data_IF_422141733895
#
_entry.id   IF_422141733895
#
_cell.length_a   1.000
_cell.length_b   1.000
_cell.length_c   1.000
_cell.angle_alpha   90.00
_cell.angle_beta   90.00
_cell.angle_gamma   90.00
#
_symmetry.space_group_name_H-M   'P 1'
#
loop_
_entity.id
_entity.type
_entity.pdbx_description
1 polymer ?
#
# COMPACT_ATOMS: atom_id res chain seq x y z
N UNK A 1 -24.77 -4.60 -10.65
CA UNK A 1 -24.36 -4.09 -9.80
C UNK A 1 -23.54 -5.12 -8.93
N UNK A 2 -22.31 -5.59 -8.33
CA UNK A 2 -21.82 -6.47 -7.67
C UNK A 2 -22.01 -6.69 -6.55
N UNK A 3 -22.57 -7.79 -5.84
CA UNK A 3 -22.49 -7.42 -4.23
C UNK A 3 -22.58 -8.83 -3.22
N UNK A 4 -21.46 -8.57 -2.85
CA UNK A 4 -20.84 -9.25 -1.81
C UNK A 4 -20.16 -9.13 -0.33
N UNK A 5 -20.59 -9.97 0.19
CA UNK A 5 -19.94 -9.80 1.59
C UNK A 5 -18.45 -10.72 2.02
N UNK A 6 -17.79 -9.66 2.59
CA UNK A 6 -16.56 -10.39 3.14
C UNK A 6 -17.02 -10.81 4.56
N UNK A 7 -16.93 -12.19 4.68
CA UNK A 7 -17.14 -13.03 6.11
C UNK A 7 -15.85 -13.76 6.79
N UNK A 8 -16.12 -14.07 8.07
CA UNK A 8 -15.40 -14.77 9.00
C UNK A 8 -13.83 -14.54 8.71
N UNK A 9 -13.77 -13.23 8.87
CA UNK A 9 -12.52 -12.39 9.18
C UNK A 9 -12.25 -12.63 10.81
N UNK A 10 -10.89 -12.66 11.34
CA UNK A 10 -10.74 -13.05 12.23
C UNK A 10 -10.62 -11.52 13.28
N UNK A 11 -10.58 -10.38 12.68
CA UNK A 11 -10.54 -8.87 12.75
C UNK A 11 -10.73 -8.63 11.30
N UNK A 12 -11.47 -7.19 11.45
CA UNK A 12 -11.94 -6.08 10.55
C UNK A 12 -11.21 -5.05 11.27
N UNK A 13 -10.04 -4.50 10.37
CA UNK A 13 -9.42 -2.94 10.86
C UNK A 13 -10.49 -2.04 9.86
N UNK A 14 -10.60 -1.06 10.62
CA UNK A 14 -11.73 0.22 9.85
C UNK A 14 -10.93 1.32 9.33
N UNK A 15 -10.37 1.55 10.51
CA UNK A 15 -9.68 2.51 10.59
C UNK A 15 -10.60 4.10 10.99
N UNK A 16 -11.94 3.64 11.47
CA UNK A 16 -12.92 4.49 11.42
C UNK A 16 -12.68 5.72 12.76
N UNK A 17 -12.79 6.97 12.52
CA UNK A 17 -12.88 7.95 13.25
C UNK A 17 -13.21 9.18 12.59
N UNK A 18 -12.65 10.50 13.05
CA UNK A 18 -13.13 11.68 12.50
C UNK A 18 -11.86 11.68 10.82
N UNK A 19 -12.54 12.13 10.30
CA UNK A 19 -11.39 12.54 8.77
C UNK A 19 -10.39 13.41 9.31
N UNK A 20 -9.38 13.22 10.45
CA UNK A 20 -8.35 14.30 10.22
C UNK A 20 -7.03 12.82 10.55
N UNK A 21 -5.84 13.30 10.46
CA UNK A 21 -4.62 12.83 10.88
C UNK A 21 -4.75 12.44 12.28
N UNK A 22 -4.62 11.40 12.90
CA UNK A 22 -4.63 10.64 14.20
C UNK A 22 -2.88 10.74 14.44
N UNK A 23 -2.87 11.29 15.95
CA UNK A 23 -1.24 11.75 16.32
C UNK A 23 -1.43 11.51 18.05
N UNK A 24 0.01 11.05 17.98
CA UNK A 24 0.25 10.76 19.70
C UNK A 24 -0.56 9.46 20.44
N UNK A 25 -1.19 9.64 21.25
CA UNK A 25 -1.92 8.34 21.95
C UNK A 25 -3.00 7.55 20.99
N UNK A 26 -4.02 8.55 20.26
CA UNK A 26 -5.16 8.36 19.11
C UNK A 26 -4.25 7.52 17.90
N UNK A 27 -3.04 7.33 17.74
CA UNK A 27 -2.22 6.53 17.02
C UNK A 27 -2.15 4.90 17.26
N UNK A 28 -2.88 4.37 18.54
CA UNK A 28 -3.15 3.29 19.46
C UNK A 28 -4.52 2.39 19.05
N UNK A 29 -5.13 3.15 18.57
CA UNK A 29 -6.53 1.89 18.05
C UNK A 29 -6.72 2.07 16.97
N UNK A 30 -6.30 0.89 16.07
CA UNK A 30 -6.38 1.44 14.52
C UNK A 30 -8.12 1.01 13.97
N UNK A 31 -8.97 1.15 15.26
CA UNK A 31 -10.08 0.40 14.93
C UNK A 31 -10.40 -0.93 14.49
N UNK A 32 -9.57 -1.79 15.03
CA UNK A 32 -9.50 -3.15 14.92
C UNK A 32 -11.11 -3.80 15.68
N UNK A 33 -11.69 -4.79 15.10
CA UNK A 33 -12.79 -5.30 16.09
C UNK A 33 -13.19 -7.15 15.32
N UNK A 34 -13.71 -7.70 16.10
CA UNK A 34 -14.26 -9.24 15.99
C UNK A 34 -15.33 -9.54 15.52
N UNK A 35 -15.70 -10.12 14.92
CA UNK A 35 -17.18 -10.92 14.57
C UNK A 35 -17.94 -9.67 13.55
N UNK A 36 -16.88 -9.08 12.70
CA UNK A 36 -17.67 -8.09 11.99
C UNK A 36 -17.61 -8.49 10.41
N UNK A 37 -18.02 -7.97 9.54
CA UNK A 37 -18.01 -8.75 8.31
C UNK A 37 -18.20 -7.43 7.64
N UNK A 38 -17.84 -7.28 6.41
CA UNK A 38 -18.15 -5.75 5.05
C UNK A 38 -18.89 -6.63 3.87
N UNK A 39 -20.06 -5.91 3.99
CA UNK A 39 -21.16 -5.56 2.53
C UNK A 39 -20.09 -4.56 1.78
N UNK A 40 -19.94 -5.12 0.48
CA UNK A 40 -19.09 -4.75 -0.62
C UNK A 40 -20.47 -4.59 -1.92
N UNK A 41 -20.91 -3.06 -2.20
CA UNK A 41 -21.70 -3.03 -3.35
C UNK A 41 -20.72 -2.03 -4.44
N UNK A 42 -20.67 -2.85 -5.36
CA UNK A 42 -19.76 -2.63 -6.71
C UNK A 42 -18.70 -1.84 -6.27
N UNK A 43 -18.06 -0.71 -6.15
CA UNK A 43 -16.45 0.08 -6.16
C UNK A 43 -16.70 0.45 -4.64
N UNK A 44 -17.56 0.13 -3.89
CA UNK A 44 -17.69 1.20 -2.83
C UNK A 44 -18.35 0.47 -1.44
N UNK A 45 -17.97 0.34 0.12
CA UNK A 45 -18.63 -0.33 1.26
C UNK A 45 -19.54 0.16 1.18
N UNK A 46 -20.64 -0.72 1.36
CA UNK A 46 -21.98 -0.06 1.38
C UNK A 46 -22.57 -0.32 2.81
N UNK A 47 -21.69 -1.32 4.22
CA UNK A 47 -22.00 -1.38 4.98
C UNK A 47 -20.50 -2.14 5.95
N UNK A 48 -20.62 -1.78 7.35
CA UNK A 48 -19.55 -2.63 8.13
C UNK A 48 -20.56 -3.02 9.50
N UNK A 49 -20.59 -4.17 10.20
CA UNK A 49 -21.37 -4.65 11.38
C UNK A 49 -20.89 -5.86 11.50
N UNK A 50 -21.58 -6.57 12.60
CA UNK A 50 -21.59 -8.19 13.13
C UNK A 50 -22.02 -8.67 12.02
N UNK A 51 -21.19 -9.63 11.63
CA UNK A 51 -21.44 -10.88 10.65
C UNK A 51 -22.85 -11.06 10.42
N UNK A 52 -23.14 -11.65 11.62
CA UNK A 52 -24.79 -11.87 11.90
C UNK A 52 -26.27 -10.92 11.43
N UNK A 53 -25.59 -9.50 11.37
CA UNK A 53 -26.46 -8.75 10.86
C UNK A 53 -26.27 -8.26 9.46
N UNK A 54 -24.93 -8.06 9.27
CA UNK A 54 -24.52 -8.31 7.95
C UNK A 54 -24.91 -9.04 6.77
N UNK A 55 -25.31 -10.32 7.29
CA UNK A 55 -25.62 -11.92 6.52
C UNK A 55 -27.28 -11.72 6.31
N UNK A 56 -28.29 -10.79 7.16
CA UNK A 56 -29.52 -10.95 7.59
C UNK A 56 -29.57 -9.51 6.65
N UNK A 57 -28.95 -9.03 6.56
CA UNK A 57 -29.34 -7.68 6.09
C UNK A 57 -29.01 -7.60 4.21
N UNK A 58 -28.41 -8.22 3.89
CA UNK A 58 -27.24 -8.42 2.53
C UNK A 58 -28.04 -10.24 1.95
N UNK A 59 -29.25 -10.54 2.48
CA UNK A 59 -29.54 -12.46 1.88
C UNK A 59 -29.26 -12.87 0.62
N UNK A 60 -29.06 -11.68 0.05
CA UNK A 60 -28.73 -12.05 -1.75
C UNK A 60 -27.34 -12.34 -2.04
N UNK A 61 -26.67 -11.57 -1.02
CA UNK A 61 -25.41 -11.58 -1.39
C UNK A 61 -24.41 -12.61 -1.68
N UNK A 62 -23.40 -12.51 -2.55
CA UNK A 62 -22.28 -13.47 -2.79
C UNK A 62 -21.74 -13.82 -1.20
N UNK A 63 -20.93 -14.27 -1.11
CA UNK A 63 -19.96 -15.08 -0.10
C UNK A 63 -18.77 -15.08 0.16
N UNK A 64 -17.70 -14.44 0.14
CA UNK A 64 -16.77 -14.23 0.45
C UNK A 64 -15.71 -14.92 1.62
N UNK A 65 -15.73 -16.15 2.08
CA UNK A 65 -15.02 -16.01 3.20
C UNK A 65 -13.84 -15.84 3.49
N UNK A 66 -13.24 -15.06 3.87
CA UNK A 66 -11.54 -14.77 4.56
C UNK A 66 -11.18 -15.28 5.27
N UNK A 67 -11.50 -16.84 5.61
CA UNK A 67 -10.59 -17.75 6.43
C UNK A 67 -9.79 -17.58 7.45
N UNK A 68 -10.54 -16.91 8.30
CA UNK A 68 -10.13 -16.20 9.34
C UNK A 68 -8.63 -15.47 9.58
N UNK A 69 -8.64 -14.46 8.17
CA UNK A 69 -7.45 -13.71 8.41
C UNK A 69 -7.90 -12.52 9.03
N UNK A 70 -7.14 -11.39 8.77
CA UNK A 70 -7.42 -9.55 9.23
C UNK A 70 -7.55 -9.25 7.86
N UNK A 71 -8.57 -8.70 8.01
CA UNK A 71 -9.28 -7.55 7.04
C UNK A 71 -8.99 -6.82 7.54
N UNK A 72 -8.22 -5.53 6.44
CA UNK A 72 -8.13 -4.48 6.07
C UNK A 72 -8.09 -3.36 5.56
N UNK A 73 -7.57 -2.28 5.63
CA UNK A 73 -8.10 -1.46 4.14
C UNK A 73 -6.73 -1.59 3.47
N UNK A 74 -6.63 -1.10 2.22
CA UNK A 74 -5.77 -0.88 1.31
C UNK A 74 -4.50 -0.06 1.77
N UNK A 75 -3.27 -0.41 1.53
CA UNK A 75 -2.20 0.19 2.38
C UNK A 75 -1.79 1.06 1.46
N UNK A 76 -1.61 3.06 2.44
CA UNK A 76 -1.45 3.81 0.97
C UNK A 76 0.32 3.93 1.35
N UNK A 77 0.51 4.08 0.60
CA UNK A 77 2.00 4.42 0.09
C UNK A 77 2.23 6.38 -0.13
N UNK A 78 2.16 6.96 1.13
CA UNK A 78 2.30 8.31 1.23
C UNK A 78 3.40 8.75 0.21
N UNK A 79 4.31 7.97 0.36
CA UNK A 79 5.73 8.78 -0.36
C UNK A 79 6.96 7.52 -0.97
N UNK A 80 6.91 7.71 -2.16
CA UNK A 80 7.24 7.13 -3.26
C UNK A 80 8.25 7.74 -4.12
N UNK A 81 9.57 7.44 -4.85
CA UNK A 81 10.42 7.38 -5.91
C UNK A 81 10.17 7.05 -6.89
N UNK A 82 9.48 6.35 -7.08
CA UNK A 82 8.87 5.00 -7.86
C UNK A 82 9.15 4.90 -9.30
N UNK A 83 9.44 6.53 -9.88
CA UNK A 83 10.01 6.46 -11.18
C UNK A 83 11.35 6.58 -10.91
N UNK A 84 12.43 5.90 -11.84
CA UNK A 84 13.36 6.39 -12.06
C UNK A 84 14.00 5.65 -12.68
N UNK A 85 15.39 5.91 -13.32
CA UNK A 85 16.03 5.08 -14.69
C UNK A 85 16.55 3.42 -13.77
N UNK A 86 18.11 3.61 -13.63
CA UNK A 86 19.00 2.80 -13.14
C UNK A 86 19.02 2.81 -11.33
N UNK A 87 19.04 1.80 -10.84
CA UNK A 87 19.55 1.30 -9.49
C UNK A 87 20.69 1.99 -9.14
N UNK A 88 20.75 2.04 -8.12
CA UNK A 88 22.34 2.74 -7.17
C UNK A 88 23.06 1.24 -6.54
N UNK A 89 22.79 0.26 -6.70
CA UNK A 89 23.94 -0.81 -6.58
C UNK A 89 25.46 -0.51 -6.26
N UNK A 90 25.84 -0.11 -7.58
CA UNK A 90 27.08 0.07 -7.32
C UNK A 90 27.78 1.60 -6.31
N UNK A 91 26.62 2.50 -5.89
CA UNK A 91 27.46 3.08 -5.00
C UNK A 91 26.83 2.45 -3.37
N UNK A 92 26.11 1.51 -3.24
CA UNK A 92 26.13 1.30 -2.20
C UNK A 92 27.07 -0.12 -1.60
N UNK A 93 27.56 -0.40 -2.96
CA UNK A 93 29.40 -1.46 -2.97
C UNK A 93 30.01 -0.61 -2.31
N UNK A 94 30.28 0.91 -3.02
CA UNK A 94 31.21 1.27 -2.33
C UNK A 94 31.27 2.01 -1.36
N UNK A 95 29.79 2.43 -0.78
CA UNK A 95 29.58 2.92 0.33
C UNK A 95 29.85 1.49 1.59
N UNK A 96 29.81 0.74 0.97
CA UNK A 96 30.27 -0.88 1.88
C UNK A 96 31.26 -0.96 1.91
N UNK A 97 32.44 -0.14 1.12
CA UNK A 97 33.95 -0.34 0.61
C UNK A 97 34.90 0.65 1.13
N UNK A 98 33.46 1.64 1.90
CA UNK A 98 34.47 2.57 2.77
C UNK A 98 34.76 4.36 2.62
N UNK A 99 33.64 4.07 1.01
CA UNK A 99 33.87 5.69 0.26
C UNK A 99 32.65 6.18 1.25
N UNK A 100 33.33 7.89 1.32
CA UNK A 100 31.65 8.66 1.89
C UNK A 100 31.30 9.00 0.80
N UNK A 101 30.33 9.66 0.92
CA UNK A 101 29.00 10.29 0.51
C UNK A 101 29.59 10.68 -0.61
N UNK A 102 30.48 12.34 -0.40
CA UNK A 102 31.28 13.09 -1.56
C UNK A 102 32.33 13.10 -2.35
N UNK A 103 32.82 11.55 -2.01
CA UNK A 103 33.86 11.19 -2.67
C UNK A 103 33.20 10.55 -3.90
N UNK A 104 31.49 9.26 -3.78
CA UNK A 104 30.91 9.07 -4.51
C UNK A 104 30.28 9.89 -5.61
N UNK A 105 29.88 11.20 -4.87
CA UNK A 105 29.63 12.13 -5.88
C UNK A 105 30.57 12.67 -6.79
N UNK A 106 32.00 12.72 -6.18
CA UNK A 106 33.08 13.26 -7.29
C UNK A 106 33.52 12.38 -8.36
N UNK A 107 33.03 11.10 -7.89
CA UNK A 107 32.91 10.00 -8.88
C UNK A 107 31.74 9.81 -9.93
N UNK A 108 30.81 10.71 -10.00
CA UNK A 108 29.64 11.05 -10.71
C UNK A 108 28.46 10.13 -10.18
N UNK A 109 28.67 9.77 -9.11
CA UNK A 109 27.80 9.39 -8.22
C UNK A 109 26.23 10.43 -7.43
N UNK A 110 25.84 9.62 -6.65
CA UNK A 110 25.05 10.79 -5.76
C UNK A 110 23.47 11.06 -6.74
N UNK A 111 22.60 11.74 -6.47
CA UNK A 111 21.55 12.33 -6.95
C UNK A 111 21.19 12.68 -8.45
N UNK A 112 22.59 13.04 -8.34
CA UNK A 112 23.08 13.83 -9.85
C UNK A 112 23.13 12.65 -11.13
N UNK A 113 23.45 11.21 -10.37
CA UNK A 113 23.63 10.18 -11.39
C UNK A 113 22.23 9.84 -11.62
N UNK A 114 21.10 9.53 -10.70
CA UNK A 114 20.03 9.31 -11.03
C UNK A 114 19.34 9.74 -11.84
N UNK A 115 19.46 11.41 -12.11
CA UNK A 115 18.92 12.19 -12.55
C UNK A 115 19.29 12.55 -13.81
N UNK A 116 20.72 12.18 -14.47
CA UNK A 116 21.27 12.24 -15.59
C UNK A 116 21.06 10.58 -16.55
N UNK A 117 20.41 9.44 -15.91
CA UNK A 117 20.11 7.98 -16.37
C UNK A 117 18.54 8.78 -16.72
N UNK A 118 17.77 9.64 -15.91
CA UNK A 118 15.95 9.63 -15.90
C UNK A 118 16.14 10.24 -17.15
N UNK A 119 16.76 11.55 -17.58
CA UNK A 119 16.78 12.15 -18.60
C UNK A 119 17.39 11.50 -19.64
N UNK A 120 18.10 10.65 -19.51
CA UNK A 120 18.66 9.74 -20.82
C UNK A 120 17.61 9.20 -21.56
N UNK A 121 16.03 8.75 -20.91
CA UNK A 121 15.22 7.93 -20.68
C UNK A 121 14.01 7.85 -21.78
N UNK A 122 13.63 7.62 -22.62
CA UNK A 122 12.25 7.68 -22.92
C UNK A 122 10.86 7.67 -21.79
N UNK A 123 9.78 8.43 -22.03
CA UNK A 123 8.64 8.13 -21.43
C UNK A 123 8.35 6.66 -21.39
N UNK A 124 7.85 5.93 -22.18
CA UNK A 124 7.55 4.65 -22.32
C UNK A 124 8.46 3.15 -21.55
N UNK A 125 9.85 3.69 -21.56
CA UNK A 125 11.07 3.03 -20.62
C UNK A 125 11.01 3.37 -19.38
N UNK A 126 10.61 4.58 -18.39
CA UNK A 126 10.48 5.33 -17.33
C UNK A 126 8.86 4.19 -17.35
N UNK A 127 7.97 4.32 -17.69
CA UNK A 127 6.66 3.69 -17.76
C UNK A 127 6.71 2.30 -17.13
N UNK A 128 7.45 1.37 -18.19
CA UNK A 128 7.58 0.38 -18.27
C UNK A 128 8.76 -0.20 -16.34
N UNK A 129 9.13 0.19 -16.71
CA UNK A 129 10.46 0.23 -15.65
C UNK A 129 9.63 0.31 -14.24
N UNK A 130 8.87 1.05 -13.79
CA UNK A 130 8.06 1.96 -12.69
C UNK A 130 6.72 0.83 -13.15
N UNK A 131 5.90 0.67 -13.55
CA UNK A 131 4.89 -0.42 -13.73
C UNK A 131 6.05 -1.68 -13.14
N UNK A 132 6.65 -2.59 -13.32
CA UNK A 132 7.63 -3.63 -12.91
C UNK A 132 7.74 -3.50 -11.18
N UNK A 133 7.76 -2.40 -11.14
CA UNK A 133 8.81 -2.04 -9.69
C UNK A 133 7.03 -2.16 -8.77
N UNK A 134 6.09 -0.99 -8.90
CA UNK A 134 4.55 -0.61 -8.47
C UNK A 134 4.14 -2.67 -8.17
N UNK A 135 4.29 -3.21 -9.31
CA UNK A 135 3.35 -4.58 -9.43
C UNK A 135 4.16 -5.58 -8.48
N UNK A 136 5.25 -5.49 -7.83
CA UNK A 136 5.96 -6.57 -6.57
C UNK A 136 6.06 -5.72 -5.42
N UNK A 137 5.14 -4.26 -5.08
CA UNK A 137 4.44 -3.96 -3.80
C UNK A 137 3.31 -4.45 -3.65
#
# INVERSE_FOLDING_TARGET
>A
MSLFLLVNASQVVTCAGRAEARRGGAMDDVAARTGLAVAVRGDRIDAVGLEDEIRRAYPEADVVDCGRGVLAPGFVDSHTHAIFGRGRAAEHEMRAAGLDYMEIARRGGGIHASVRDLRQRSEDELYALARGRLRTL
#
